data_IF_668661363373
#
_entry.id   IF_668661363373
#
_cell.length_a   1.000
_cell.length_b   1.000
_cell.length_c   1.000
_cell.angle_alpha   90.00
_cell.angle_beta   90.00
_cell.angle_gamma   90.00
#
_symmetry.space_group_name_H-M   'P 1'
#
loop_
_entity.id
_entity.type
_entity.pdbx_description
1 polymer ?
#
# COMPACT_ATOMS: atom_id res chain seq x y z
N UNK A 1 -57.47 -25.47 29.68
CA UNK A 1 -57.89 -23.90 29.31
C UNK A 1 -56.39 -23.26 29.69
N UNK A 2 -55.39 -23.08 28.26
CA UNK A 2 -55.81 -22.22 27.22
C UNK A 2 -55.60 -23.01 26.09
N UNK A 3 -56.06 -23.50 25.00
CA UNK A 3 -55.39 -23.89 23.60
C UNK A 3 -55.03 -22.64 22.98
N UNK A 4 -53.76 -22.56 22.56
CA UNK A 4 -53.26 -21.16 21.59
C UNK A 4 -52.95 -21.70 20.02
N UNK A 5 -54.22 -21.42 19.16
CA UNK A 5 -54.47 -21.75 18.08
C UNK A 5 -53.28 -20.92 17.04
N UNK A 6 -52.02 -21.67 16.58
CA UNK A 6 -51.12 -21.02 15.92
C UNK A 6 -51.71 -21.12 14.35
N UNK A 7 -51.88 -20.25 13.86
CA UNK A 7 -52.55 -19.77 12.07
C UNK A 7 -51.07 -19.73 11.15
N UNK A 8 -50.23 -20.70 11.25
CA UNK A 8 -49.28 -20.56 9.85
C UNK A 8 -50.10 -20.44 8.61
N UNK A 9 -49.87 -18.83 8.57
CA UNK A 9 -50.16 -18.95 6.83
C UNK A 9 -48.65 -19.10 6.14
N UNK A 10 -48.93 -20.43 5.04
CA UNK A 10 -48.68 -20.85 4.24
C UNK A 10 -48.91 -19.76 3.09
N UNK A 11 -47.67 -18.77 2.33
CA UNK A 11 -48.07 -17.83 1.39
C UNK A 11 -47.16 -18.83 0.28
N UNK A 12 -48.58 -19.75 -0.41
CA UNK A 12 -48.71 -20.47 -1.68
C UNK A 12 -47.90 -18.67 -2.93
N UNK A 13 -47.13 -18.85 -3.08
CA UNK A 13 -47.00 -17.62 -4.62
C UNK A 13 -47.87 -18.54 -5.36
N UNK A 14 -48.93 -17.97 -5.64
CA UNK A 14 -49.70 -18.22 -7.44
C UNK A 14 -49.29 -17.29 -8.61
N UNK A 15 -48.06 -18.32 -9.11
CA UNK A 15 -47.95 -17.39 -10.23
C UNK A 15 -46.45 -18.22 -10.78
N UNK A 16 -46.38 -18.18 -11.92
CA UNK A 16 -45.39 -18.67 -12.69
C UNK A 16 -43.80 -17.38 -12.39
N UNK A 17 -43.15 -17.21 -12.11
CA UNK A 17 -41.83 -16.23 -11.87
C UNK A 17 -41.91 -15.38 -13.37
N UNK A 18 -41.69 -14.19 -13.14
CA UNK A 18 -41.57 -13.01 -14.28
C UNK A 18 -39.84 -13.63 -15.26
N UNK A 19 -39.67 -14.70 -14.67
CA UNK A 19 -38.05 -15.37 -15.28
C UNK A 19 -38.18 -16.40 -15.67
N UNK A 20 -37.45 -16.71 -16.38
CA UNK A 20 -37.73 -18.19 -17.56
C UNK A 20 -37.01 -19.45 -16.12
N UNK A 21 -37.70 -20.12 -15.81
CA UNK A 21 -37.84 -21.20 -15.03
C UNK A 21 -37.10 -22.08 -15.37
N UNK A 22 -35.66 -22.74 -14.82
CA UNK A 22 -35.07 -23.33 -15.86
C UNK A 22 -35.17 -24.78 -15.56
N UNK A 23 -35.60 -25.37 -16.54
CA UNK A 23 -35.79 -26.74 -16.84
C UNK A 23 -34.71 -27.48 -16.39
N UNK A 24 -34.90 -28.88 -15.52
CA UNK A 24 -33.78 -29.55 -15.89
C UNK A 24 -33.85 -30.30 -17.12
N UNK A 25 -32.25 -30.29 -17.54
CA UNK A 25 -32.18 -31.32 -18.62
C UNK A 25 -31.94 -32.50 -17.86
N UNK A 26 -32.35 -33.31 -19.08
CA UNK A 26 -32.65 -35.18 -18.99
C UNK A 26 -31.14 -35.71 -19.80
N UNK A 27 -30.59 -34.81 -20.44
CA UNK A 27 -29.18 -35.50 -20.43
C UNK A 27 -27.67 -34.72 -19.83
N UNK A 28 -26.78 -35.92 -19.62
CA UNK A 28 -25.68 -35.51 -19.02
C UNK A 28 -24.81 -35.79 -20.89
N UNK A 29 -24.61 -34.31 -21.28
CA UNK A 29 -23.70 -34.06 -22.88
C UNK A 29 -22.51 -33.46 -22.01
N UNK A 30 -21.40 -33.59 -22.17
CA UNK A 30 -20.34 -32.33 -21.96
C UNK A 30 -20.70 -31.53 -23.01
N UNK A 31 -19.88 -30.44 -22.63
CA UNK A 31 -20.06 -29.49 -22.97
C UNK A 31 -19.12 -29.17 -24.50
N UNK A 32 -18.95 -28.72 -25.78
CA UNK A 32 -18.21 -28.77 -26.44
C UNK A 32 -16.45 -28.61 -26.19
N UNK A 33 -15.65 -29.18 -26.35
CA UNK A 33 -14.41 -29.16 -25.52
C UNK A 33 -13.83 -29.10 -24.40
N UNK A 34 -15.14 -30.33 -23.89
CA UNK A 34 -15.19 -30.37 -21.77
C UNK A 34 -15.25 -31.96 -22.31
N UNK A 35 -14.79 -32.71 -20.74
CA UNK A 35 -14.97 -33.80 -19.94
C UNK A 35 -16.33 -33.43 -19.30
N UNK A 36 -16.55 -34.77 -18.98
CA UNK A 36 -17.65 -35.08 -17.98
C UNK A 36 -16.68 -35.28 -16.75
N UNK A 37 -17.10 -34.30 -15.45
CA UNK A 37 -16.43 -34.68 -14.21
C UNK A 37 -16.82 -36.06 -13.74
N UNK A 38 -16.21 -36.67 -13.93
CA UNK A 38 -16.27 -38.30 -13.53
C UNK A 38 -15.80 -38.52 -12.32
N UNK A 39 -15.11 -37.83 -11.82
CA UNK A 39 -13.93 -37.86 -10.45
C UNK A 39 -15.16 -37.91 -9.13
N UNK A 40 -15.51 -38.93 -8.53
CA UNK A 40 -16.09 -39.25 -7.17
C UNK A 40 -15.81 -39.13 -5.83
N UNK A 41 -15.82 -38.74 -4.90
CA UNK A 41 -15.57 -37.80 -3.65
C UNK A 41 -15.73 -36.76 -3.18
N UNK A 42 -14.95 -36.14 -2.17
CA UNK A 42 -14.88 -34.70 -2.38
C UNK A 42 -13.78 -34.17 -3.16
N UNK A 43 -14.03 -33.18 -4.53
CA UNK A 43 -13.28 -32.66 -5.23
C UNK A 43 -12.75 -31.36 -5.22
N UNK A 44 -13.05 -30.83 -3.54
CA UNK A 44 -12.74 -29.50 -2.84
C UNK A 44 -11.29 -30.22 -2.21
N UNK A 45 -11.08 -31.15 -1.71
CA UNK A 45 -9.80 -32.01 -1.42
C UNK A 45 -8.67 -32.11 -2.42
N UNK A 46 -9.78 -33.20 -3.39
CA UNK A 46 -8.81 -32.98 -4.61
C UNK A 46 -7.88 -31.92 -5.16
N UNK A 47 -8.88 -31.28 -5.70
CA UNK A 47 -8.37 -29.94 -6.01
C UNK A 47 -7.26 -28.94 -5.44
N UNK A 48 -7.45 -28.79 -3.95
CA UNK A 48 -6.45 -28.27 -3.00
C UNK A 48 -5.06 -29.34 -2.89
N UNK A 49 -5.07 -30.59 -3.03
CA UNK A 49 -4.20 -31.68 -3.66
C UNK A 49 -3.41 -31.35 -4.85
N UNK A 50 -4.16 -31.40 -5.79
CA UNK A 50 -3.73 -30.48 -7.17
C UNK A 50 -2.93 -29.32 -6.62
N UNK A 51 -2.92 -29.11 -6.37
CA UNK A 51 -2.74 -27.62 -6.50
C UNK A 51 -1.28 -27.23 -5.44
N UNK A 52 -1.70 -28.18 -4.08
CA UNK A 52 -0.45 -28.08 -3.72
C UNK A 52 1.02 -28.88 -4.51
N UNK A 53 0.49 -29.64 -5.09
CA UNK A 53 1.26 -30.77 -6.14
C UNK A 53 1.75 -29.58 -6.89
N UNK A 54 1.25 -28.87 -7.51
CA UNK A 54 1.52 -27.86 -8.80
C UNK A 54 2.75 -27.76 -8.48
N UNK A 55 2.08 -26.63 -7.26
CA UNK A 55 2.85 -25.41 -6.85
C UNK A 55 4.55 -26.44 -6.04
N UNK A 56 4.62 -27.21 -5.46
CA UNK A 56 5.90 -27.82 -5.06
C UNK A 56 6.57 -28.26 -6.43
N UNK A 57 6.31 -28.64 -7.29
CA UNK A 57 6.67 -29.18 -8.51
C UNK A 57 7.40 -27.34 -9.43
N UNK A 58 6.43 -26.37 -9.23
CA UNK A 58 6.88 -24.72 -9.66
C UNK A 58 8.05 -24.21 -8.73
N UNK A 59 8.02 -24.58 -7.47
CA UNK A 59 9.23 -24.44 -6.11
C UNK A 59 10.59 -24.92 -6.26
N UNK A 60 10.15 -26.30 -6.96
CA UNK A 60 11.37 -26.72 -7.67
C UNK A 60 12.24 -26.98 -8.51
N UNK A 61 11.26 -26.64 -9.84
CA UNK A 61 12.12 -25.87 -11.03
C UNK A 61 12.50 -25.04 -10.52
N UNK A 62 11.98 -23.90 -10.35
CA UNK A 62 12.32 -22.57 -9.79
C UNK A 62 13.96 -22.25 -8.91
N UNK A 63 13.44 -23.68 -7.89
CA UNK A 63 15.07 -23.55 -6.88
C UNK A 63 16.26 -24.45 -8.21
N UNK A 64 16.10 -25.18 -9.00
CA UNK A 64 17.11 -25.54 -10.50
C UNK A 64 17.30 -24.49 -11.04
N UNK A 65 17.15 -23.64 -11.14
CA UNK A 65 16.79 -22.38 -12.01
C UNK A 65 17.59 -21.30 -12.25
N UNK A 66 17.51 -21.02 -10.75
CA UNK A 66 17.49 -19.88 -9.41
C UNK A 66 18.20 -18.46 -10.49
N UNK A 67 17.24 -18.20 -11.42
CA UNK A 67 17.77 -17.27 -12.37
C UNK A 67 17.33 -15.78 -10.66
N UNK A 68 18.31 -14.72 -10.89
CA UNK A 68 18.21 -13.85 -9.75
C UNK A 68 17.05 -12.91 -10.05
N UNK A 69 16.65 -12.50 -8.82
CA UNK A 69 14.89 -11.57 -9.37
C UNK A 69 15.42 -10.70 -9.87
N UNK A 70 14.71 -10.30 -10.87
CA UNK A 70 14.75 -8.94 -11.28
C UNK A 70 13.82 -8.04 -10.80
N UNK A 71 13.71 -6.62 -11.12
CA UNK A 71 13.24 -5.54 -10.73
C UNK A 71 12.03 -5.65 -11.72
N UNK A 72 11.69 -6.17 -12.69
CA UNK A 72 10.58 -5.93 -13.23
C UNK A 72 9.47 -7.13 -12.45
N UNK A 73 10.04 -8.34 -12.01
CA UNK A 73 9.35 -9.54 -11.47
C UNK A 73 8.93 -9.05 -9.72
N UNK A 74 10.30 -8.27 -9.22
CA UNK A 74 9.78 -7.60 -7.91
C UNK A 74 8.77 -6.63 -8.22
N UNK A 75 8.79 -5.48 -9.18
CA UNK A 75 7.20 -4.44 -9.53
C UNK A 75 6.05 -5.83 -9.89
N UNK A 76 6.29 -6.89 -10.39
CA UNK A 76 5.03 -7.49 -11.00
C UNK A 76 4.73 -8.02 -9.50
N UNK A 77 5.38 -8.76 -8.46
CA UNK A 77 4.97 -8.99 -7.35
C UNK A 77 4.68 -8.30 -6.27
N UNK A 78 5.03 -6.92 -6.29
CA UNK A 78 4.34 -5.79 -5.32
C UNK A 78 2.89 -5.02 -5.64
N UNK A 79 2.53 -6.02 -7.31
CA UNK A 79 1.47 -5.50 -7.79
C UNK A 79 1.81 -3.84 -8.47
N UNK A 80 2.99 -3.35 -8.97
CA UNK A 80 3.23 -2.04 -9.24
C UNK A 80 2.30 -1.36 -10.64
N UNK A 81 2.81 -2.67 -12.17
CA UNK A 81 2.50 -2.27 -13.02
C UNK A 81 0.86 -1.65 -13.13
N UNK A 82 -0.07 -2.36 -12.01
CA UNK A 82 -1.69 -2.13 -12.39
C UNK A 82 -2.01 -0.83 -12.12
N UNK A 83 -0.97 0.10 -11.58
CA UNK A 83 -1.19 1.35 -11.63
C UNK A 83 -0.10 2.53 -11.99
N UNK A 84 -0.21 3.72 -12.65
CA UNK A 84 0.44 4.84 -12.69
C UNK A 84 0.47 5.72 -11.26
N UNK A 85 1.37 6.50 -11.49
CA UNK A 85 1.97 7.93 -10.38
C UNK A 85 1.07 8.90 -11.77
N UNK A 86 0.40 9.82 -11.11
CA UNK A 86 -0.11 10.63 -11.42
C UNK A 86 0.92 12.09 -12.62
N UNK A 87 0.72 11.96 -13.68
CA UNK A 87 1.57 12.81 -14.65
C UNK A 87 2.27 14.01 -14.08
N UNK A 88 0.99 14.73 -13.38
CA UNK A 88 0.88 16.34 -12.63
C UNK A 88 0.69 16.33 -10.93
N UNK A 89 2.09 15.53 -10.92
CA UNK A 89 1.85 15.31 -9.48
C UNK A 89 2.98 16.47 -8.70
N UNK A 90 2.78 17.19 -7.43
CA UNK A 90 3.72 18.07 -6.74
C UNK A 90 3.26 18.29 -5.21
N UNK A 91 4.17 18.69 -4.18
CA UNK A 91 3.95 18.72 -3.13
C UNK A 91 3.27 20.23 -3.13
N UNK A 92 1.97 19.92 -2.34
CA UNK A 92 0.95 20.37 -1.33
C UNK A 92 1.24 20.89 0.03
N UNK A 93 1.53 22.11 0.28
CA UNK A 93 1.60 22.39 1.55
C UNK A 93 0.07 22.78 1.50
N UNK A 94 -0.11 22.33 3.29
CA UNK A 94 -1.24 22.61 4.30
C UNK A 94 -1.05 23.88 4.46
N UNK A 95 -2.41 24.43 3.98
CA UNK A 95 -2.23 26.37 3.55
C UNK A 95 -2.25 27.13 4.95
N UNK A 96 -1.26 27.52 4.73
CA UNK A 96 -1.25 29.21 4.76
C UNK A 96 -1.87 30.15 5.48
N UNK A 97 -2.69 29.42 7.30
CA UNK A 97 -3.03 30.87 8.25
C UNK A 97 -1.56 30.52 9.05
N UNK A 98 -1.16 29.63 9.39
CA UNK A 98 -0.04 29.33 10.23
C UNK A 98 1.39 29.16 9.57
N UNK A 99 2.40 29.07 10.21
CA UNK A 99 3.61 29.04 9.41
C UNK A 99 4.05 27.73 9.16
N UNK A 100 5.33 27.33 8.80
CA UNK A 100 5.91 25.79 9.28
C UNK A 100 5.71 25.12 10.79
N UNK A 101 5.18 23.98 10.80
CA UNK A 101 4.68 23.70 11.97
C UNK A 101 5.35 23.27 13.00
N UNK A 102 6.77 23.20 12.74
CA UNK A 102 8.11 23.61 13.45
C UNK A 102 9.43 24.03 12.48
N UNK A 103 9.86 24.74 13.56
CA UNK A 103 11.13 25.12 13.27
C UNK A 103 12.68 24.31 14.14
N UNK A 104 13.18 24.11 13.11
CA UNK A 104 14.97 23.64 13.77
C UNK A 104 15.31 24.90 13.66
N UNK A 105 16.85 24.43 13.96
CA UNK A 105 18.04 25.53 13.84
C UNK A 105 18.37 25.95 12.76
N UNK A 106 18.46 25.38 11.74
CA UNK A 106 18.16 25.76 9.76
C UNK A 106 17.82 24.81 9.47
N UNK A 107 16.17 24.73 9.54
CA UNK A 107 15.30 24.40 8.75
C UNK A 107 14.32 24.88 9.09
N UNK A 108 13.13 24.16 8.51
CA UNK A 108 11.64 24.52 8.96
C UNK A 108 11.23 23.39 8.34
N UNK A 109 10.11 23.23 9.32
CA UNK A 109 9.21 21.39 8.79
C UNK A 109 7.63 22.45 8.60
N UNK A 110 7.19 21.59 7.66
CA UNK A 110 6.08 21.59 6.86
C UNK A 110 5.13 20.66 6.60
N UNK A 111 4.35 20.47 6.86
CA UNK A 111 3.22 19.36 6.47
C UNK A 111 2.62 19.99 5.03
N UNK A 112 2.91 18.45 4.23
CA UNK A 112 3.28 18.57 2.44
C UNK A 112 2.03 17.21 2.33
N UNK A 113 1.24 17.69 1.37
CA UNK A 113 0.51 16.05 0.84
C UNK A 113 0.91 16.10 -0.93
N UNK A 114 0.72 14.86 -1.39
CA UNK A 114 1.44 14.48 -2.52
C UNK A 114 0.00 13.18 -3.43
N UNK A 115 -0.27 13.83 -4.60
CA UNK A 115 -1.20 12.85 -4.96
C UNK A 115 -0.32 11.28 -5.36
N UNK A 116 -1.15 10.03 -5.17
CA UNK A 116 -0.61 8.62 -4.87
C UNK A 116 -1.09 8.07 -6.68
N UNK A 117 -1.35 7.13 -6.68
CA UNK A 117 -1.97 5.49 -7.79
C UNK A 117 -3.16 5.93 -7.22
N UNK A 118 -3.85 6.43 -8.49
CA UNK A 118 -5.28 6.42 -8.63
C UNK A 118 -5.78 7.69 -8.35
N UNK A 119 -7.06 7.70 -7.10
CA UNK A 119 -7.52 8.93 -6.69
C UNK A 119 -7.10 8.82 -5.32
N UNK A 120 -5.78 8.47 -4.84
CA UNK A 120 -4.77 8.20 -3.40
C UNK A 120 -4.38 9.72 -3.12
N UNK A 121 -3.92 10.07 -2.05
CA UNK A 121 -3.23 11.12 -1.81
C UNK A 121 -2.47 10.80 -0.21
N UNK A 122 -1.05 10.70 -0.37
CA UNK A 122 0.02 10.35 0.65
C UNK A 122 0.22 12.27 1.65
N UNK A 123 0.76 12.19 2.41
CA UNK A 123 0.75 12.87 3.74
C UNK A 123 2.36 12.76 4.56
N UNK A 124 2.61 13.59 4.97
CA UNK A 124 4.28 13.73 5.65
C UNK A 124 4.67 15.01 6.11
N UNK A 125 5.58 15.08 6.67
CA UNK A 125 6.42 16.25 7.13
C UNK A 125 7.40 15.92 6.05
N UNK A 126 7.71 17.89 5.53
CA UNK A 126 8.92 17.74 4.67
C UNK A 126 9.88 19.14 5.47
N UNK A 127 10.90 18.87 6.08
CA UNK A 127 12.24 19.44 6.33
C UNK A 127 12.87 19.95 5.25
N UNK A 128 13.02 21.43 5.40
CA UNK A 128 13.48 22.48 4.23
C UNK A 128 14.14 22.86 5.26
N UNK A 129 16.18 22.78 4.10
CA UNK A 129 17.08 23.90 4.77
C UNK A 129 16.35 25.46 4.96
N UNK A 130 16.94 26.19 5.72
CA UNK A 130 16.77 27.77 5.89
C UNK A 130 18.02 28.78 5.11
N UNK A 131 17.70 29.31 4.35
CA UNK A 131 19.02 30.01 3.41
C UNK A 131 19.91 29.44 2.68
N UNK A 132 19.62 28.29 2.61
CA UNK A 132 20.48 27.99 1.43
C UNK A 132 19.55 26.45 0.75
N UNK A 133 20.27 26.46 -0.50
CA UNK A 133 19.65 24.99 -1.49
C UNK A 133 20.29 24.09 -1.05
N UNK A 134 19.34 23.05 -0.85
CA UNK A 134 19.09 21.45 -0.51
C UNK A 134 20.51 20.74 -0.77
N UNK A 135 21.11 20.43 0.00
CA UNK A 135 22.54 19.39 -0.57
C UNK A 135 21.94 18.17 -0.79
N UNK A 136 20.97 17.75 -1.15
CA UNK A 136 20.71 16.26 -1.40
C UNK A 136 18.98 16.59 -0.89
N UNK A 137 18.40 15.40 -1.24
CA UNK A 137 16.83 14.93 -0.97
C UNK A 137 16.61 14.21 -0.92
N UNK A 138 16.31 13.68 -0.13
CA UNK A 138 16.05 12.32 1.07
C UNK A 138 14.62 12.37 1.36
N UNK A 139 14.29 10.49 1.11
CA UNK A 139 12.77 10.27 1.12
C UNK A 139 13.14 8.99 2.55
N UNK A 140 13.22 9.67 3.62
CA UNK A 140 13.51 8.95 5.18
C UNK A 140 12.13 8.39 5.50
N UNK A 141 11.97 6.62 5.08
CA UNK A 141 10.68 6.36 5.60
C UNK A 141 10.98 5.58 7.13
N UNK A 142 9.88 6.13 7.78
CA UNK A 142 9.64 5.71 9.73
C UNK A 142 9.41 3.60 9.31
N UNK A 143 9.27 3.02 10.43
CA UNK A 143 8.63 1.97 10.90
C UNK A 143 7.08 1.81 10.85
N UNK A 144 6.41 1.25 10.53
CA UNK A 144 4.81 1.11 10.67
C UNK A 144 4.29 1.89 11.84
N UNK A 145 4.95 1.39 12.97
CA UNK A 145 4.64 2.37 14.17
C UNK A 145 5.13 3.74 15.09
N UNK A 146 5.75 4.09 13.74
CA UNK A 146 6.37 5.41 14.31
C UNK A 146 5.48 6.56 13.17
N UNK A 147 6.22 7.39 14.25
CA UNK A 147 5.25 8.70 13.52
C UNK A 147 6.20 9.64 12.82
N UNK A 148 5.94 10.46 11.60
CA UNK A 148 6.83 11.51 11.30
C UNK A 148 7.75 12.47 12.34
N UNK A 149 7.16 12.51 13.35
CA UNK A 149 7.25 13.68 14.72
C UNK A 149 8.47 13.17 14.97
N UNK A 150 8.32 11.45 15.51
CA UNK A 150 9.52 10.74 16.14
C UNK A 150 10.73 11.19 15.14
N UNK A 151 11.37 10.85 13.98
CA UNK A 151 12.33 10.96 12.85
C UNK A 151 12.65 12.39 13.12
N UNK A 152 11.54 13.04 13.26
CA UNK A 152 12.01 14.57 13.69
C UNK A 152 12.54 15.22 14.78
N UNK A 153 12.66 14.50 15.74
CA UNK A 153 12.61 14.71 17.06
C UNK A 153 11.57 15.89 17.61
N UNK A 154 10.29 15.69 17.47
CA UNK A 154 9.32 16.79 17.56
C UNK A 154 8.23 16.37 18.41
N UNK A 155 7.59 17.04 19.33
CA UNK A 155 6.79 16.67 20.18
C UNK A 155 5.35 15.89 19.92
N UNK A 156 5.00 14.66 20.58
CA UNK A 156 5.42 14.20 21.77
C UNK A 156 6.42 13.56 21.77
N UNK A 157 7.70 13.01 20.75
CA UNK A 157 8.55 12.41 21.08
C UNK A 157 9.94 12.84 21.46
N UNK A 158 9.88 13.85 22.30
CA UNK A 158 11.53 14.63 22.16
C UNK A 158 11.93 13.63 23.26
N UNK A 159 11.37 12.72 24.59
CA UNK A 159 12.31 12.50 24.99
C UNK A 159 11.60 10.70 24.85
N UNK A 160 11.27 10.28 24.35
CA UNK A 160 10.57 8.67 24.08
C UNK A 160 10.99 8.35 22.74
N UNK A 161 11.79 8.56 22.09
CA UNK A 161 11.92 8.16 20.90
C UNK A 161 12.35 6.71 20.49
N UNK A 162 11.83 5.94 19.93
CA UNK A 162 12.27 4.23 19.80
C UNK A 162 13.40 3.88 18.86
N UNK A 163 13.84 5.39 18.07
CA UNK A 163 14.80 5.33 17.22
C UNK A 163 15.63 6.63 17.13
N UNK A 164 16.32 7.03 16.43
CA UNK A 164 17.35 8.25 16.53
C UNK A 164 17.02 8.90 15.76
N UNK A 165 16.70 10.14 15.71
CA UNK A 165 16.04 11.87 14.91
C UNK A 165 16.38 11.72 13.46
N UNK A 166 16.68 10.55 12.54
CA UNK A 166 17.66 10.58 11.53
C UNK A 166 17.02 11.81 10.22
N UNK A 167 15.73 12.29 10.48
CA UNK A 167 15.53 12.99 9.74
C UNK A 167 15.98 14.38 9.82
N UNK A 168 15.69 14.56 11.31
CA UNK A 168 15.81 16.15 11.90
C UNK A 168 17.63 16.06 11.78
N UNK A 169 18.32 15.55 11.58
CA UNK A 169 20.25 15.43 11.57
C UNK A 169 20.34 15.75 10.25
N UNK A 170 19.33 15.09 9.12
CA UNK A 170 20.06 15.16 8.03
C UNK A 170 19.15 16.77 7.89
N UNK A 171 17.73 16.93 7.71
CA UNK A 171 17.83 18.29 7.94
C UNK A 171 19.02 19.39 8.33
N UNK A 172 19.48 18.99 9.46
CA UNK A 172 20.91 19.93 10.20
C UNK A 172 21.34 19.96 9.30
N UNK A 173 21.93 19.01 8.93
CA UNK A 173 23.21 18.64 7.60
C UNK A 173 22.65 19.39 6.27
N UNK A 174 21.78 19.78 6.01
CA UNK A 174 21.33 20.57 4.84
C UNK A 174 20.91 19.80 3.99
N UNK A 175 20.18 18.42 4.09
CA UNK A 175 19.52 18.17 3.44
C UNK A 175 18.34 18.60 3.36
N UNK A 176 17.17 18.21 2.33
CA UNK A 176 16.05 18.41 2.59
C UNK A 176 15.31 16.76 2.68
N UNK A 177 14.63 16.92 3.65
CA UNK A 177 13.91 15.83 4.08
C UNK A 177 12.46 15.45 4.33
N UNK A 178 11.82 14.12 3.68
CA UNK A 178 10.65 14.16 3.56
C UNK A 178 9.97 13.09 4.41
N UNK A 179 9.13 12.83 4.78
CA UNK A 179 9.28 11.92 6.03
C UNK A 179 7.44 11.64 6.00
N UNK A 180 7.76 10.54 4.85
CA UNK A 180 5.65 9.85 4.67
C UNK A 180 5.23 9.39 5.72
N UNK A 181 3.77 9.82 6.27
CA UNK A 181 3.38 8.59 7.10
C UNK A 181 2.90 7.41 6.58
N UNK A 182 3.12 6.20 7.35
CA UNK A 182 3.62 4.68 7.24
C UNK A 182 1.45 4.39 7.63
N UNK A 183 1.45 3.41 6.90
CA UNK A 183 -0.05 2.53 7.39
C UNK A 183 0.54 1.39 8.05
N UNK A 184 -0.06 2.33 9.61
CA UNK A 184 -0.18 2.12 10.68
C UNK A 184 -0.49 0.44 11.64
N UNK A 185 0.08 0.24 12.00
CA UNK A 185 -0.49 -1.30 12.95
C UNK A 185 -1.19 -1.07 13.86
N UNK A 186 -1.95 0.04 14.13
CA UNK A 186 -2.93 0.33 14.59
C UNK A 186 -3.97 -0.31 14.58
N UNK A 187 -4.68 -0.86 15.93
CA UNK A 187 -6.15 -1.26 16.00
C UNK A 187 -7.24 -0.45 14.85
N UNK A 188 -7.83 -1.40 14.09
CA UNK A 188 -8.84 -1.34 13.31
C UNK A 188 -10.34 -2.25 12.92
N UNK A 189 -11.65 -1.85 13.58
CA UNK A 189 -12.36 -3.28 13.32
C UNK A 189 -12.01 -4.14 14.13
N UNK A 190 -11.22 -4.73 15.13
CA UNK A 190 -10.52 -5.69 15.89
C UNK A 190 -9.81 -6.52 15.44
N UNK A 191 -9.17 -5.82 14.25
CA UNK A 191 -7.83 -6.42 13.67
C UNK A 191 -7.23 -5.30 13.41
N UNK A 192 -5.29 -5.36 13.08
CA UNK A 192 -4.58 -4.29 12.97
C UNK A 192 -5.05 -3.86 11.64
N UNK A 193 -5.06 -2.45 11.62
CA UNK A 193 -5.18 -1.55 9.87
C UNK A 193 -4.37 -2.45 8.75
N UNK A 194 -3.35 -2.79 9.12
CA UNK A 194 -2.51 -3.45 8.00
C UNK A 194 -3.23 -4.40 7.33
N UNK A 195 -3.40 -5.29 8.34
CA UNK A 195 -4.60 -6.78 7.85
C UNK A 195 -5.75 -6.45 7.66
N UNK A 196 -6.59 -5.77 7.85
CA UNK A 196 -8.13 -4.97 7.18
C UNK A 196 -7.95 -4.29 5.89
N UNK A 197 -6.75 -3.54 5.48
CA UNK A 197 -6.12 -3.07 4.55
C UNK A 197 -5.56 -4.10 3.65
N UNK A 198 -4.96 -5.53 3.89
CA UNK A 198 -4.20 -6.55 3.31
C UNK A 198 -4.81 -7.53 2.45
N UNK A 199 -6.21 -7.82 3.41
CA UNK A 199 -7.19 -8.76 2.97
C UNK A 199 -7.86 -7.97 1.21
N UNK A 200 -8.57 -6.78 1.11
CA UNK A 200 -9.23 -6.95 -0.04
C UNK A 200 -7.63 -6.48 -1.12
N UNK A 201 -6.56 -5.62 -0.82
CA UNK A 201 -5.42 -5.78 -1.62
C UNK A 201 -4.53 -6.79 -2.14
N UNK A 202 -4.87 -7.84 -1.40
CA UNK A 202 -4.50 -9.33 -1.75
C UNK A 202 -5.39 -9.93 -3.07
N UNK A 203 -6.84 -9.74 -2.53
CA UNK A 203 -7.60 -10.12 -3.62
C UNK A 203 -7.54 -9.20 -5.10
N UNK A 204 -7.34 -8.18 -5.32
CA UNK A 204 -6.71 -7.37 -6.67
C UNK A 204 -5.69 -7.00 -7.18
N UNK A 205 -5.03 -8.43 -5.97
CA UNK A 205 -3.55 -8.74 -6.83
C UNK A 205 -2.18 -7.27 -6.35
N UNK A 206 -2.75 -6.97 -5.42
CA UNK A 206 -1.61 -6.05 -4.85
C UNK A 206 -1.40 -6.18 -3.48
N UNK A 207 -0.43 -5.01 -3.08
CA UNK A 207 0.50 -5.62 -1.56
C UNK A 207 0.13 -3.97 -1.01
N UNK A 208 0.03 -4.27 0.29
CA UNK A 208 0.59 -3.23 1.43
C UNK A 208 1.63 -2.71 1.07
N UNK A 209 2.97 -3.30 0.95
CA UNK A 209 4.38 -2.53 0.68
C UNK A 209 4.88 -2.00 -0.74
N UNK A 210 3.73 -2.77 -2.01
CA UNK A 210 3.40 -1.89 -3.16
C UNK A 210 2.78 -0.87 -2.86
N UNK A 211 1.36 -0.60 -2.05
CA UNK A 211 1.25 0.75 -1.97
C UNK A 211 1.90 1.98 -0.97
N UNK A 212 2.65 1.65 -0.24
CA UNK A 212 3.85 2.00 0.43
C UNK A 212 4.89 2.36 -0.25
N UNK A 213 5.43 1.71 -1.46
CA UNK A 213 5.96 1.95 -2.45
C UNK A 213 5.85 3.07 -3.33
N UNK A 214 4.47 2.65 -4.36
CA UNK A 214 3.98 3.91 -4.91
C UNK A 214 3.73 4.99 -4.51
N UNK A 215 3.46 5.47 -3.26
CA UNK A 215 3.68 6.12 -2.53
C UNK A 215 4.80 6.71 -2.48
N UNK A 216 5.82 6.23 -2.07
CA UNK A 216 7.58 6.58 -2.58
C UNK A 216 7.91 7.01 -3.30
N UNK A 217 7.72 6.04 -4.77
CA UNK A 217 7.76 6.69 -6.00
C UNK A 217 7.16 7.93 -6.46
N UNK A 218 5.80 8.12 -6.29
CA UNK A 218 5.03 9.23 -6.53
C UNK A 218 5.75 10.61 -5.86
N UNK A 219 6.40 10.31 -4.55
CA UNK A 219 7.81 11.66 -4.03
C UNK A 219 8.72 12.07 -4.84
N UNK A 220 9.07 10.87 -5.37
CA UNK A 220 10.59 10.37 -6.39
C UNK A 220 9.97 11.47 -7.27
N UNK A 221 8.95 11.48 -7.62
CA UNK A 221 8.30 11.85 -8.95
C UNK A 221 8.16 13.64 -8.94
N UNK A 222 7.79 14.23 -7.66
CA UNK A 222 7.63 15.24 -7.10
C UNK A 222 9.05 16.00 -7.20
N UNK A 223 10.01 15.15 -6.76
CA UNK A 223 11.51 15.65 -6.39
C UNK A 223 12.09 15.88 -7.98
N UNK A 224 11.65 15.11 -8.43
CA UNK A 224 12.67 14.98 -10.15
C UNK A 224 11.82 16.27 -10.78
N UNK A 225 10.74 16.61 -10.65
CA UNK A 225 10.05 18.16 -11.49
C UNK A 225 10.48 18.90 -11.52
N UNK A 226 10.47 20.03 -12.26
CA UNK A 226 10.99 21.05 -12.89
C UNK A 226 9.53 22.45 -12.27
N UNK A 227 8.55 21.88 -11.83
CA UNK A 227 7.85 22.96 -11.17
C UNK A 227 8.02 23.48 -10.15
N UNK A 228 7.79 24.92 -9.72
CA UNK A 228 8.21 25.56 -8.23
C UNK A 228 7.01 25.42 -7.67
N UNK A 229 6.82 24.47 -7.05
CA UNK A 229 6.09 24.59 -5.51
C UNK A 229 7.18 25.07 -4.67
N UNK A 230 6.93 25.41 -3.06
CA UNK A 230 7.65 26.17 -2.10
C UNK A 230 8.94 25.62 -2.37
N UNK A 231 9.27 24.31 -2.48
CA UNK A 231 10.17 23.72 -2.30
C UNK A 231 11.24 23.51 -3.29
N UNK A 232 10.11 23.17 -4.79
CA UNK A 232 11.08 22.77 -6.44
C UNK A 232 11.70 21.87 -6.15
N UNK A 233 12.05 21.52 -7.91
CA UNK A 233 12.61 20.42 -8.37
C UNK A 233 14.06 20.23 -7.16
N UNK A 234 14.92 19.52 -6.78
CA UNK A 234 16.26 18.99 -7.13
C UNK A 234 16.92 19.54 -7.35
N UNK A 235 17.73 20.91 -6.56
CA UNK A 235 18.53 21.75 -6.71
C UNK A 235 20.07 20.86 -7.06
N UNK A 236 20.14 19.87 -5.74
CA UNK A 236 21.35 19.01 -6.14
C UNK A 236 21.64 17.92 -7.10
N UNK A 237 20.46 17.73 -8.01
CA UNK A 237 20.17 16.56 -8.66
C UNK A 237 20.27 15.04 -7.52
N UNK A 238 20.45 15.35 -6.31
CA UNK A 238 20.75 13.82 -5.62
C UNK A 238 19.36 13.42 -4.83
N UNK A 239 19.44 12.24 -4.85
CA UNK A 239 18.01 11.90 -4.05
C UNK A 239 18.31 10.46 -3.52
N UNK A 240 18.02 10.27 -2.74
CA UNK A 240 18.00 8.94 -1.52
C UNK A 240 16.73 8.21 -0.84
N UNK A 241 17.07 7.68 -0.74
CA UNK A 241 15.49 6.97 0.12
C UNK A 241 16.46 5.70 0.59
N UNK A 242 15.74 6.06 2.07
CA UNK A 242 16.34 5.50 3.92
C UNK A 242 15.65 5.50 4.42
N UNK A 243 15.55 3.92 5.45
CA UNK A 243 14.54 3.81 6.11
C UNK A 243 15.18 2.68 7.60
N UNK A 244 13.74 2.88 8.50
CA UNK A 244 14.14 2.07 9.73
C UNK A 244 13.12 1.23 9.68
N UNK A 245 13.25 -0.07 10.37
CA UNK A 245 12.49 -0.77 10.52
C UNK A 245 11.81 -1.48 8.96
N UNK A 246 10.66 -1.52 8.89
CA UNK A 246 9.80 -1.86 7.65
C UNK A 246 9.90 -0.48 6.93
N UNK A 247 10.39 0.60 7.21
CA UNK A 247 10.87 1.83 6.16
C UNK A 247 12.00 1.08 5.66
N UNK A 248 12.75 0.60 6.26
CA UNK A 248 14.27 -0.27 5.40
C UNK A 248 13.88 -0.64 4.25
N UNK A 249 13.22 -2.21 4.53
CA UNK A 249 12.22 -2.77 3.37
C UNK A 249 11.71 -2.13 2.56
N UNK A 250 11.07 -1.08 2.53
CA UNK A 250 10.40 -0.27 1.84
C UNK A 250 11.67 0.42 0.74
N UNK A 251 12.59 0.99 1.16
CA UNK A 251 13.49 1.30 1.13
C UNK A 251 14.40 0.46 -0.26
N UNK A 252 14.75 -0.34 0.17
CA UNK A 252 15.13 -1.68 -0.86
C UNK A 252 14.45 -1.73 -2.10
N UNK A 253 13.03 -2.16 -1.61
CA UNK A 253 11.92 -2.01 -2.78
C UNK A 253 12.21 -0.87 -3.70
N UNK A 254 12.07 0.31 -3.12
CA UNK A 254 12.19 1.76 -4.07
C UNK A 254 13.25 1.66 -4.99
N UNK A 255 14.50 0.99 -4.80
CA UNK A 255 15.92 1.36 -5.64
C UNK A 255 15.81 0.43 -6.89
#
# INVERSE_FOLDING_TARGET
>A
MMIGISVGATLLAEGEPAWPVLKQTTGKNALPGTQLLEAGGDLSIAMVEGVDRFLDAEIAAELKERRGGTRQELARILGLPRDQNPKDNSFRYAGRRWGPVGNGRNYTVNEVSWKTFGNTEAVGLLFEPSGRAPLADIIALPDADQDPEELGAMEPYFENQQTHPFAAEMALAGCRVLVPVMIKRMEHHAMPMREWLHRPAWELGRTLAGYEVLKVLAAVDCFRRDDPSRSGKSTSGKLAVVGWGEGGRLALYAA
#
